data_IF_770237440819
#
_entry.id   IF_770237440819
#
_cell.length_a   1.000
_cell.length_b   1.000
_cell.length_c   1.000
_cell.angle_alpha   90.00
_cell.angle_beta   90.00
_cell.angle_gamma   90.00
#
_symmetry.space_group_name_H-M   'P 1'
#
loop_
_entity.id
_entity.type
_entity.pdbx_description
1 polymer ?
#
# COMPACT_ATOMS: atom_id res chain seq x y z
N UNK A 1 -10.12 37.17 21.32
CA UNK A 1 -9.64 36.62 20.32
C UNK A 1 -7.99 36.38 20.67
N UNK A 2 -7.12 37.20 20.91
CA UNK A 2 -5.54 37.53 21.10
C UNK A 2 -5.26 36.79 22.08
N UNK A 3 -5.90 37.36 23.55
CA UNK A 3 -5.96 36.61 24.90
C UNK A 3 -5.91 35.33 24.70
N UNK A 4 -6.99 34.57 24.32
CA UNK A 4 -7.54 33.31 23.97
C UNK A 4 -6.12 32.32 23.18
N UNK A 5 -5.96 33.30 22.17
CA UNK A 5 -4.75 32.54 21.44
C UNK A 5 -3.81 32.09 22.32
N UNK A 6 -3.59 33.19 22.77
CA UNK A 6 -1.81 32.89 23.95
C UNK A 6 -2.27 32.13 24.71
N UNK A 7 -3.30 31.99 26.00
CA UNK A 7 -3.61 31.08 26.82
C UNK A 7 -3.66 29.91 25.97
N UNK A 8 -4.11 29.61 24.90
CA UNK A 8 -3.86 27.86 24.59
C UNK A 8 -2.76 27.86 24.26
N UNK A 9 -1.94 28.82 23.49
CA UNK A 9 -0.24 28.33 23.25
C UNK A 9 -0.07 28.37 24.51
N UNK A 10 0.06 29.09 25.51
CA UNK A 10 0.71 29.02 26.47
C UNK A 10 0.79 27.15 27.61
N UNK A 11 -0.35 27.16 27.53
CA UNK A 11 -0.77 25.54 27.84
C UNK A 11 -0.44 24.50 26.74
N UNK A 12 -0.78 24.70 25.60
CA UNK A 12 0.19 23.49 24.82
C UNK A 12 1.77 23.71 25.26
N UNK A 13 2.74 24.70 25.34
CA UNK A 13 3.84 24.53 25.40
C UNK A 13 4.04 24.09 27.17
N UNK A 14 3.45 24.55 27.88
CA UNK A 14 3.59 23.80 29.60
C UNK A 14 3.11 22.66 29.56
N UNK A 15 2.19 21.84 28.55
CA UNK A 15 1.92 19.86 28.60
C UNK A 15 3.02 19.35 27.58
N UNK A 16 3.98 20.41 26.76
CA UNK A 16 5.08 19.81 25.77
C UNK A 16 6.25 19.57 26.98
N UNK A 17 6.54 20.71 27.64
CA UNK A 17 7.24 20.78 28.45
C UNK A 17 7.16 19.49 29.90
N UNK A 18 6.01 19.18 30.10
CA UNK A 18 6.03 18.35 30.97
C UNK A 18 6.06 16.80 30.56
N UNK A 19 5.42 16.87 29.22
CA UNK A 19 5.63 15.18 28.45
C UNK A 19 7.31 15.15 28.53
N UNK A 20 8.05 16.16 27.87
CA UNK A 20 9.45 16.15 28.35
C UNK A 20 10.27 15.60 29.19
N UNK A 21 9.85 16.52 30.20
CA UNK A 21 10.16 16.18 31.44
C UNK A 21 10.07 14.89 32.02
N UNK A 22 8.86 14.25 31.85
CA UNK A 22 8.34 12.53 32.42
C UNK A 22 8.67 11.73 31.05
N UNK A 23 9.30 12.15 29.89
CA UNK A 23 9.89 12.07 29.09
C UNK A 23 11.14 11.43 29.43
N UNK A 24 11.96 12.76 29.70
CA UNK A 24 13.70 12.54 30.43
C UNK A 24 14.12 11.48 31.58
N UNK A 25 12.34 11.63 32.13
CA UNK A 25 12.84 10.70 33.63
C UNK A 25 12.67 9.38 33.22
N UNK A 26 11.54 9.12 32.67
CA UNK A 26 11.60 7.87 32.32
C UNK A 26 12.72 7.01 31.24
N UNK A 27 13.01 7.82 30.53
CA UNK A 27 14.45 7.56 29.97
C UNK A 27 15.58 7.65 30.58
N UNK A 28 15.88 8.12 31.67
CA UNK A 28 17.16 8.15 32.82
C UNK A 28 17.04 6.62 33.84
N UNK A 29 15.61 6.32 33.69
CA UNK A 29 15.33 5.48 34.68
C UNK A 29 15.04 3.83 33.82
N UNK A 30 14.88 4.09 32.55
CA UNK A 30 14.62 2.77 31.74
C UNK A 30 16.58 1.99 32.08
N UNK A 31 16.35 0.72 31.77
CA UNK A 31 17.36 -0.06 31.84
C UNK A 31 16.31 -0.67 30.73
N UNK A 32 17.45 -1.41 29.38
CA UNK A 32 16.84 -2.93 28.81
C UNK A 32 16.85 -3.85 29.87
N UNK A 33 16.33 -4.76 29.39
CA UNK A 33 16.04 -6.17 29.61
C UNK A 33 17.33 -6.74 29.83
N UNK A 34 18.16 -7.55 30.60
CA UNK A 34 19.11 -8.40 30.26
C UNK A 34 18.60 -9.89 29.29
N UNK A 35 17.64 -10.07 29.52
CA UNK A 35 17.15 -11.47 29.02
C UNK A 35 16.54 -11.38 27.56
N UNK A 36 17.51 -11.05 26.75
CA UNK A 36 17.59 -11.19 25.40
C UNK A 36 16.46 -12.12 24.63
N UNK A 37 16.89 -13.30 24.86
CA UNK A 37 15.70 -14.61 24.78
C UNK A 37 14.47 -14.18 25.18
N UNK A 38 14.12 -13.54 26.39
CA UNK A 38 12.64 -13.35 27.02
C UNK A 38 12.41 -11.81 25.94
N UNK A 39 13.20 -10.58 26.24
CA UNK A 39 12.33 -9.65 25.29
C UNK A 39 12.30 -10.18 23.07
N UNK A 40 13.02 -11.36 22.91
CA UNK A 40 12.36 -11.50 21.87
C UNK A 40 11.47 -12.71 21.13
N UNK A 41 11.00 -13.42 22.64
CA UNK A 41 9.68 -14.54 22.61
C UNK A 41 8.38 -13.13 22.70
N UNK A 42 9.01 -11.83 23.43
CA UNK A 42 8.01 -10.92 23.56
C UNK A 42 7.69 -10.00 22.74
N UNK A 43 8.64 -10.11 21.96
CA UNK A 43 8.32 -9.10 20.63
C UNK A 43 7.83 -9.97 19.52
N UNK A 44 8.20 -11.24 19.48
CA UNK A 44 7.63 -12.68 18.73
C UNK A 44 6.23 -13.07 19.07
N UNK A 45 5.84 -12.40 20.35
CA UNK A 45 4.19 -12.18 20.36
C UNK A 45 3.55 -11.22 19.97
N UNK A 46 4.15 -10.10 19.82
CA UNK A 46 3.79 -8.85 19.66
C UNK A 46 2.90 -9.10 17.81
N UNK A 47 4.20 -9.58 17.41
CA UNK A 47 4.31 -9.82 15.73
C UNK A 47 3.54 -10.84 15.49
N UNK A 48 3.16 -11.52 15.56
CA UNK A 48 2.54 -12.87 15.54
C UNK A 48 1.72 -12.90 14.69
N UNK A 49 0.92 -11.88 15.08
CA UNK A 49 -0.55 -12.11 13.88
C UNK A 49 -0.58 -10.88 13.06
N UNK A 50 1.07 -10.46 12.20
CA UNK A 50 1.10 -9.72 11.53
C UNK A 50 1.85 -10.46 10.28
N UNK A 51 2.44 -11.57 10.96
CA UNK A 51 2.90 -12.78 10.19
C UNK A 51 4.09 -12.72 10.34
N UNK A 52 5.10 -11.95 11.36
CA UNK A 52 6.84 -11.88 11.42
C UNK A 52 7.31 -11.95 12.34
N UNK A 53 8.34 -12.34 12.73
CA UNK A 53 9.38 -12.49 13.79
C UNK A 53 10.77 -12.13 13.22
N UNK A 54 11.14 -11.53 14.74
CA UNK A 54 12.43 -11.53 14.62
C UNK A 54 13.55 -12.58 15.03
N UNK A 55 14.47 -12.12 14.43
CA UNK A 55 15.68 -13.37 14.90
C UNK A 55 16.62 -12.77 15.16
N UNK A 56 17.39 -12.62 16.55
CA UNK A 56 18.37 -12.00 17.33
C UNK A 56 19.95 -12.40 16.63
N UNK A 57 20.12 -13.49 16.30
CA UNK A 57 21.50 -13.97 15.63
C UNK A 57 21.91 -13.02 14.77
N UNK A 58 20.88 -12.85 13.54
CA UNK A 58 20.70 -11.94 12.47
C UNK A 58 20.82 -10.54 12.48
N UNK A 59 20.20 -10.54 13.49
CA UNK A 59 19.46 -8.62 13.77
C UNK A 59 18.52 -8.18 12.29
N UNK A 60 17.33 -9.81 12.22
CA UNK A 60 16.29 -9.19 10.87
C UNK A 60 15.17 -9.75 11.56
N UNK A 61 13.76 -9.01 10.88
CA UNK A 61 12.25 -9.50 10.74
C UNK A 61 12.36 -10.61 10.19
N UNK A 62 11.16 -11.26 9.80
CA UNK A 62 11.49 -12.91 8.39
C UNK A 62 9.47 -12.58 8.80
N UNK A 63 9.55 -13.42 7.77
CA UNK A 63 8.09 -14.01 7.60
C UNK A 63 8.11 -15.43 8.13
N UNK A 64 6.85 -15.19 9.01
CA UNK A 64 6.26 -16.83 9.60
C UNK A 64 5.74 -17.92 8.33
N UNK A 65 6.11 -18.92 8.30
CA UNK A 65 5.70 -19.78 7.56
C UNK A 65 4.29 -19.64 6.91
N UNK A 66 3.43 -20.00 7.89
CA UNK A 66 2.25 -19.94 8.00
C UNK A 66 1.63 -18.67 8.77
N UNK A 67 2.00 -17.46 7.91
CA UNK A 67 1.37 -16.47 8.00
C UNK A 67 0.14 -16.13 7.19
N UNK A 68 -0.78 -15.18 7.74
CA UNK A 68 -1.87 -14.93 6.49
C UNK A 68 -2.20 -15.02 5.01
N UNK A 69 -0.69 -14.20 5.06
CA UNK A 69 -0.38 -13.79 3.23
C UNK A 69 -0.34 -15.15 2.60
N UNK A 70 -0.08 -16.27 3.26
CA UNK A 70 -0.20 -17.33 2.55
C UNK A 70 -1.45 -17.60 2.29
N UNK A 71 -2.52 -17.44 2.72
CA UNK A 71 -4.11 -17.52 2.13
C UNK A 71 -4.59 -16.83 1.22
N UNK A 72 -3.98 -15.72 0.78
CA UNK A 72 -4.23 -14.56 -0.10
C UNK A 72 -3.84 -14.33 -1.64
N UNK A 73 -2.70 -15.38 -1.60
CA UNK A 73 -2.07 -15.32 -3.25
C UNK A 73 -0.92 -14.20 -3.64
N UNK A 74 -1.32 -14.23 -4.50
CA UNK A 74 -0.35 -12.95 -5.54
C UNK A 74 -0.57 -12.95 -7.04
N UNK A 75 -0.62 -11.45 -6.93
CA UNK A 75 -0.73 -10.91 -8.61
C UNK A 75 0.18 -9.32 -8.80
N UNK A 76 0.20 -9.06 -9.83
CA UNK A 76 1.17 -7.64 -10.13
C UNK A 76 -0.01 -6.62 -9.40
N UNK A 77 -0.99 -6.20 -8.95
CA UNK A 77 -1.37 -5.41 -8.21
C UNK A 77 -0.75 -4.86 -7.05
N UNK A 78 -0.19 -6.09 -6.21
CA UNK A 78 0.82 -5.82 -4.97
C UNK A 78 1.96 -5.12 -5.06
N UNK A 79 2.75 -5.31 -6.09
CA UNK A 79 3.53 -4.71 -6.28
C UNK A 79 3.07 -3.19 -6.75
N UNK A 80 2.26 -2.93 -7.31
CA UNK A 80 1.48 -1.48 -8.18
C UNK A 80 0.81 -0.94 -6.57
N UNK A 81 0.49 -1.64 -5.72
CA UNK A 81 -0.10 -1.25 -4.62
C UNK A 81 1.28 -0.62 -3.52
N UNK A 82 2.86 -1.31 -3.66
CA UNK A 82 3.43 -1.17 -2.55
C UNK A 82 4.13 0.33 -2.38
N UNK A 83 4.11 1.18 -3.29
CA UNK A 83 4.15 2.69 -2.83
C UNK A 83 3.24 3.17 -1.55
N UNK A 84 2.63 2.86 -1.72
CA UNK A 84 1.29 3.26 -0.80
C UNK A 84 1.79 3.12 0.71
N UNK A 85 1.86 1.17 0.33
CA UNK A 85 2.79 1.15 1.99
C UNK A 85 3.95 1.59 2.15
N UNK A 86 4.65 2.51 1.58
CA UNK A 86 5.79 3.16 1.91
C UNK A 86 7.11 2.08 1.68
N UNK A 87 6.96 1.12 0.52
CA UNK A 87 7.87 0.53 0.02
C UNK A 87 8.01 0.63 -1.61
N UNK A 88 9.50 0.57 -1.19
CA UNK A 88 9.97 1.28 -2.77
C UNK A 88 11.10 0.47 -3.21
N UNK A 89 10.53 -1.13 -3.97
CA UNK A 89 11.60 -2.07 -3.53
C UNK A 89 11.64 -2.12 -5.53
N UNK A 90 12.66 -3.07 -5.93
CA UNK A 90 13.18 -3.47 -7.38
C UNK A 90 12.31 -4.89 -7.16
N UNK A 91 11.39 -4.83 -8.33
CA UNK A 91 10.61 -6.51 -8.12
C UNK A 91 11.07 -7.20 -9.85
N UNK A 92 11.54 -8.09 -9.38
CA UNK A 92 11.92 -9.30 -10.43
C UNK A 92 11.19 -10.34 -10.75
N UNK A 93 9.98 -10.60 -11.66
CA UNK A 93 8.91 -11.06 -11.68
C UNK A 93 10.51 -12.30 -12.76
N UNK A 94 9.55 -13.59 -12.25
CA UNK A 94 10.20 -14.62 -13.36
C UNK A 94 9.19 -16.34 -13.44
N UNK A 95 8.39 -15.64 -14.71
CA UNK A 95 7.42 -16.77 -14.96
C UNK A 95 7.69 -17.92 -15.85
N UNK A 96 7.50 -18.66 -15.74
CA UNK A 96 7.55 -19.86 -16.67
C UNK A 96 6.56 -21.20 -16.23
N UNK A 97 6.61 -22.00 -17.35
CA UNK A 97 5.58 -23.50 -17.23
C UNK A 97 6.26 -24.74 -17.12
N UNK A 98 6.01 -25.77 -16.05
CA UNK A 98 6.12 -26.62 -15.64
C UNK A 98 5.28 -27.30 -15.12
N UNK A 99 4.82 -28.73 -15.54
CA UNK A 99 4.17 -29.73 -15.29
C UNK A 99 2.85 -29.42 -15.05
N UNK A 100 2.18 -28.55 -16.14
CA UNK A 100 1.31 -28.09 -16.59
C UNK A 100 0.45 -27.48 -15.51
N UNK A 101 1.27 -26.31 -14.27
CA UNK A 101 1.13 -25.28 -13.73
C UNK A 101 2.32 -23.98 -14.60
N UNK A 102 1.43 -22.58 -13.98
CA UNK A 102 2.44 -21.69 -14.35
C UNK A 102 2.94 -21.13 -12.89
N UNK A 103 4.13 -20.50 -12.99
CA UNK A 103 4.95 -20.30 -11.80
C UNK A 103 5.43 -19.08 -12.15
N UNK A 104 5.46 -18.79 -11.00
CA UNK A 104 6.29 -17.09 -10.76
C UNK A 104 6.94 -17.75 -9.52
N UNK A 105 8.52 -17.59 -9.90
CA UNK A 105 9.59 -17.00 -8.67
C UNK A 105 9.96 -15.61 -8.82
N UNK A 106 9.59 -14.78 -7.64
CA UNK A 106 9.64 -13.37 -7.57
C UNK A 106 10.87 -13.10 -6.85
N UNK A 107 12.11 -12.26 -6.81
CA UNK A 107 12.95 -11.49 -6.15
C UNK A 107 12.73 -10.05 -5.72
N UNK A 108 12.62 -9.60 -4.86
CA UNK A 108 12.07 -8.20 -4.37
C UNK A 108 13.39 -7.96 -3.74
N UNK A 109 13.90 -6.47 -3.70
CA UNK A 109 14.95 -5.72 -2.62
C UNK A 109 14.44 -4.39 -3.03
N UNK A 110 15.06 -3.38 -1.58
CA UNK A 110 14.11 -2.49 -1.26
C UNK A 110 13.97 -1.95 0.34
N UNK A 111 13.65 -0.26 0.33
CA UNK A 111 13.10 -0.23 1.07
C UNK A 111 11.65 -0.52 1.69
N UNK A 112 11.30 -0.96 3.10
CA UNK A 112 10.30 -1.24 3.05
C UNK A 112 9.66 -0.67 4.54
N UNK A 113 9.39 0.74 4.29
CA UNK A 113 9.15 1.68 5.70
C UNK A 113 10.75 1.88 6.04
N UNK A 114 10.19 1.95 7.78
CA UNK A 114 11.49 2.12 8.41
C UNK A 114 12.65 0.98 7.91
N UNK A 115 12.66 -0.35 7.06
CA UNK A 115 13.35 -1.56 6.97
C UNK A 115 13.66 -1.85 5.85
N UNK A 116 15.38 -2.22 5.13
CA UNK A 116 15.57 -2.28 4.45
C UNK A 116 15.51 -4.03 4.11
N UNK A 117 15.56 -4.63 3.08
CA UNK A 117 15.07 -5.95 2.97
C UNK A 117 15.21 -7.14 1.66
N UNK A 118 14.92 -8.00 1.66
CA UNK A 118 14.55 -8.58 0.45
C UNK A 118 13.98 -10.06 0.48
N UNK A 119 13.63 -9.84 -0.21
CA UNK A 119 12.36 -11.41 -0.66
C UNK A 119 12.92 -12.29 -1.46
N UNK A 120 12.20 -13.66 -1.54
CA UNK A 120 12.47 -14.49 -2.73
C UNK A 120 10.74 -15.30 -2.44
N UNK A 121 9.86 -15.15 -3.16
CA UNK A 121 8.50 -15.75 -3.28
C UNK A 121 8.50 -16.48 -4.29
N UNK A 122 7.34 -17.57 -4.02
CA UNK A 122 6.93 -18.99 -5.07
C UNK A 122 5.81 -18.67 -5.35
N UNK A 123 5.22 -18.88 -6.36
CA UNK A 123 3.61 -19.23 -6.34
C UNK A 123 3.62 -20.36 -7.73
N UNK A 124 2.29 -20.44 -7.62
CA UNK A 124 1.55 -21.39 -9.29
C UNK A 124 0.41 -20.66 -9.49
N UNK A 125 0.09 -21.43 -10.44
CA UNK A 125 -1.56 -21.22 -11.15
C UNK A 125 -1.56 -22.43 -11.83
N UNK A 126 -2.95 -22.74 -12.21
CA UNK A 126 -3.24 -23.59 -13.28
C UNK A 126 -4.57 -22.97 -13.90
N UNK A 127 -4.88 -21.71 -13.27
CA UNK A 127 -6.35 -20.91 -13.91
C UNK A 127 -6.06 -20.42 -14.88
N UNK A 128 -6.95 -19.93 -15.63
CA UNK A 128 -7.00 -18.93 -16.74
C UNK A 128 -6.52 -17.75 -16.06
N UNK A 129 -5.93 -16.59 -16.78
CA UNK A 129 -6.12 -14.86 -16.22
C UNK A 129 -7.25 -14.26 -15.95
N UNK A 130 -7.34 -13.90 -14.78
CA UNK A 130 -8.41 -12.85 -14.44
C UNK A 130 -8.57 -11.72 -15.16
N UNK A 131 -10.20 -11.68 -15.71
CA UNK A 131 -10.37 -10.58 -17.09
C UNK A 131 -11.73 -9.96 -16.34
N UNK A 132 -10.95 -8.99 -15.54
CA UNK A 132 -12.37 -8.06 -14.95
C UNK A 132 -11.45 -6.51 -14.69
N UNK A 133 -13.06 -5.90 -14.57
CA UNK A 133 -12.88 -4.54 -15.01
C UNK A 133 -11.47 -3.79 -14.43
N UNK A 134 -11.51 -4.32 -12.96
CA UNK A 134 -10.02 -3.82 -11.95
C UNK A 134 -8.77 -4.28 -12.13
N UNK A 135 -9.04 -5.84 -12.56
CA UNK A 135 -7.74 -6.59 -13.12
C UNK A 135 -7.77 -7.31 -14.00
N UNK A 136 -6.85 -7.59 -14.81
CA UNK A 136 -6.40 -7.93 -16.04
C UNK A 136 -5.14 -8.80 -15.81
N UNK A 137 -4.58 -10.01 -15.76
CA UNK A 137 -3.41 -10.84 -15.78
C UNK A 137 -3.72 -11.67 -15.09
N UNK A 138 -2.61 -12.89 -14.42
CA UNK A 138 -2.54 -13.65 -14.06
C UNK A 138 -2.48 -13.40 -12.52
N UNK A 139 -3.33 -14.65 -11.76
CA UNK A 139 -3.27 -14.24 -10.41
C UNK A 139 -2.73 -15.97 -9.81
N UNK A 140 -1.64 -15.87 -9.14
CA UNK A 140 -0.85 -16.64 -8.96
C UNK A 140 -1.46 -17.57 -6.96
N UNK A 141 -1.14 -18.57 -7.14
CA UNK A 141 -1.66 -19.31 -6.12
C UNK A 141 -0.56 -19.74 -4.99
N UNK A 142 -1.02 -19.65 -3.69
CA UNK A 142 0.06 -20.45 -2.82
C UNK A 142 0.44 -21.75 -3.34
N UNK A 143 2.06 -21.97 -3.23
CA UNK A 143 2.65 -23.27 -3.29
C UNK A 143 2.01 -23.91 -2.12
N UNK A 144 1.45 -25.60 -2.03
CA UNK A 144 1.84 -26.85 -0.98
C UNK A 144 2.74 -26.80 -0.61
N UNK A 145 2.80 -27.41 0.67
CA UNK A 145 4.15 -27.50 1.35
C UNK A 145 4.87 -28.83 0.80
N UNK A 146 4.82 -29.51 -0.02
CA UNK A 146 5.30 -30.28 -1.42
C UNK A 146 6.46 -29.97 -2.11
N UNK A 147 6.08 -28.58 -2.53
CA UNK A 147 6.39 -27.55 -3.85
C UNK A 147 6.80 -26.84 -3.31
N UNK A 148 7.28 -26.06 -2.19
CA UNK A 148 8.14 -25.30 -1.32
C UNK A 148 9.63 -25.88 -1.68
N UNK A 149 10.46 -24.58 -1.93
CA UNK A 149 11.74 -24.76 -2.66
C UNK A 149 13.04 -24.35 -1.37
N UNK A 150 14.12 -25.27 -1.89
CA UNK A 150 15.40 -24.29 -0.66
C UNK A 150 15.77 -23.29 -1.39
N UNK A 151 15.26 -21.75 -0.50
CA UNK A 151 15.94 -20.75 -0.67
C UNK A 151 16.74 -20.45 -0.08
N UNK A 152 17.35 -19.34 -0.61
CA UNK A 152 18.65 -18.74 0.14
C UNK A 152 19.11 -17.17 -0.88
N UNK A 153 19.22 -15.94 0.31
CA UNK A 153 19.60 -14.78 -0.33
C UNK A 153 20.76 -14.39 0.99
N UNK A 154 21.91 -13.67 -0.05
CA UNK A 154 22.48 -12.80 0.65
C UNK A 154 22.19 -11.38 0.04
N UNK A 155 22.41 -10.21 1.11
CA UNK A 155 21.40 -8.87 0.66
C UNK A 155 22.70 -7.88 1.07
N UNK A 156 23.29 -7.11 0.35
CA UNK A 156 24.20 -6.29 0.45
C UNK A 156 23.87 -5.09 0.14
N UNK A 157 24.36 -3.95 0.87
CA UNK A 157 23.83 -2.73 0.59
C UNK A 157 25.16 -2.20 0.30
N UNK A 158 25.54 -1.31 -0.92
CA UNK A 158 27.17 -0.87 -1.63
C UNK A 158 28.59 -2.23 -1.22
N UNK A 159 27.59 -3.38 -1.29
CA UNK A 159 28.69 -4.49 -1.38
C UNK A 159 29.17 -5.25 0.15
N UNK A 160 28.26 -4.58 1.19
CA UNK A 160 28.78 -4.83 2.10
C UNK A 160 27.53 -5.94 2.48
N UNK A 161 27.68 -7.38 3.19
CA UNK A 161 26.56 -8.21 3.39
C UNK A 161 25.80 -6.97 4.98
N UNK A 162 24.74 -6.79 5.00
CA UNK A 162 23.21 -6.70 5.37
C UNK A 162 22.49 -7.82 6.15
N UNK A 163 22.14 -8.86 5.26
CA UNK A 163 21.46 -9.78 5.98
C UNK A 163 21.60 -11.21 4.94
N UNK A 164 21.43 -12.46 5.48
CA UNK A 164 21.20 -13.55 5.24
C UNK A 164 20.67 -14.31 5.56
N UNK A 165 19.46 -15.27 4.83
CA UNK A 165 18.86 -16.14 4.85
C UNK A 165 18.43 -17.30 4.00
N UNK A 166 18.11 -18.17 5.00
CA UNK A 166 18.05 -19.46 3.88
C UNK A 166 17.11 -20.72 4.47
N UNK A 167 16.11 -20.97 3.99
CA UNK A 167 15.53 -22.02 4.47
C UNK A 167 14.58 -22.64 3.23
N UNK A 168 13.86 -23.98 2.84
CA UNK A 168 12.64 -24.61 2.71
C UNK A 168 11.38 -23.52 3.17
N UNK A 169 11.01 -23.07 2.10
CA UNK A 169 10.27 -21.43 1.92
C UNK A 169 9.04 -21.53 0.85
N UNK A 170 8.06 -21.02 0.63
CA UNK A 170 7.64 -20.48 0.09
C UNK A 170 7.82 -19.02 -0.51
N UNK A 171 7.65 -18.14 0.69
CA UNK A 171 7.95 -16.86 0.47
C UNK A 171 9.11 -16.48 1.70
N UNK A 172 10.69 -16.15 0.93
CA UNK A 172 11.73 -16.45 1.77
C UNK A 172 11.94 -14.80 2.05
N UNK A 173 11.68 -14.34 2.94
CA UNK A 173 11.88 -12.62 3.22
C UNK A 173 13.17 -12.52 4.39
N UNK A 174 13.60 -10.89 4.47
CA UNK A 174 14.33 -10.41 5.42
C UNK A 174 14.61 -9.34 5.76
N UNK A 175 14.32 -8.46 6.65
CA UNK A 175 14.33 -6.78 6.67
C UNK A 175 14.53 -6.59 7.90
N UNK A 176 16.23 -5.58 7.79
CA UNK A 176 16.91 -4.79 8.49
C UNK A 176 16.34 -3.63 9.05
N UNK A 177 16.09 -3.29 10.50
CA UNK A 177 15.51 -2.32 10.82
C UNK A 177 16.12 -0.79 11.26
N UNK A 178 16.11 0.23 11.10
CA UNK A 178 16.11 1.25 11.19
C UNK A 178 17.69 1.98 10.07
N UNK A 179 17.59 1.21 8.74
CA UNK A 179 18.43 1.24 7.75
C UNK A 179 18.13 1.57 6.68
N UNK A 180 18.00 2.55 6.21
CA UNK A 180 17.63 3.58 4.96
C UNK A 180 18.72 2.87 3.93
N UNK A 181 17.69 2.51 2.56
CA UNK A 181 18.78 2.17 1.33
C UNK A 181 17.97 3.01 0.28
N UNK A 182 18.78 3.34 -1.06
CA UNK A 182 17.96 3.76 -1.79
C UNK A 182 18.24 2.24 -3.03
N UNK A 183 17.34 1.68 -3.69
CA UNK A 183 17.37 0.42 -3.98
C UNK A 183 18.07 0.18 -5.15
N UNK A 184 19.00 1.00 -5.60
CA UNK A 184 20.65 0.80 -6.66
C UNK A 184 21.73 1.08 -5.86
N UNK A 185 21.49 1.08 -4.22
CA UNK A 185 22.38 0.29 -3.47
C UNK A 185 22.77 -0.77 -2.94
N UNK A 186 21.33 -1.75 -3.33
CA UNK A 186 21.18 -2.59 -2.54
C UNK A 186 21.77 -4.03 -4.09
N UNK A 187 22.10 -4.75 -3.61
CA UNK A 187 22.34 -6.21 -4.67
C UNK A 187 21.88 -7.08 -3.75
N UNK A 188 21.98 -8.49 -4.42
CA UNK A 188 20.87 -9.75 -3.90
C UNK A 188 21.29 -10.64 -4.52
N UNK A 189 22.43 -11.50 -3.61
CA UNK A 189 22.98 -12.95 -4.42
C UNK A 189 21.87 -13.84 -3.84
N UNK A 190 21.05 -14.22 -4.92
CA UNK A 190 19.54 -15.72 -5.00
C UNK A 190 20.48 -16.83 -5.13
N UNK A 191 19.73 -17.45 -4.53
CA UNK A 191 19.82 -19.20 -4.75
C UNK A 191 18.45 -20.16 -4.53
N UNK A 192 18.62 -20.59 -5.42
CA UNK A 192 17.31 -21.76 -5.91
C UNK A 192 17.59 -22.55 -5.80
N UNK A 193 17.00 -24.20 -5.30
CA UNK A 193 17.13 -25.43 -5.04
C UNK A 193 16.30 -25.53 -5.53
N UNK A 194 15.94 -26.65 -7.21
CA UNK A 194 14.50 -26.84 -7.59
C UNK A 194 14.61 -28.66 -7.29
N UNK A 195 13.12 -29.26 -7.25
CA UNK A 195 12.84 -30.58 -6.77
C UNK A 195 13.98 -31.47 -8.37
N UNK A 196 13.69 -31.03 -9.43
CA UNK A 196 14.26 -31.88 -10.71
C UNK A 196 15.05 -30.53 -11.62
N UNK A 197 15.70 -31.77 -12.51
CA UNK A 197 16.64 -30.33 -13.61
C UNK A 197 15.30 -30.21 -14.72
N UNK A 198 13.85 -30.48 -14.71
CA UNK A 198 12.80 -29.89 -15.56
C UNK A 198 12.79 -28.81 -15.13
N UNK A 199 12.32 -28.20 -13.74
CA UNK A 199 11.92 -27.24 -13.27
C UNK A 199 12.72 -26.64 -13.39
N UNK A 200 13.70 -26.68 -13.42
CA UNK A 200 15.46 -25.75 -13.14
C UNK A 200 15.54 -25.28 -14.32
N UNK A 201 15.29 -26.40 -15.78
CA UNK A 201 16.10 -26.02 -16.45
C UNK A 201 14.71 -24.96 -17.67
N UNK A 202 13.24 -25.14 -17.01
CA UNK A 202 12.15 -24.16 -17.43
C UNK A 202 12.74 -22.75 -16.89
N UNK A 203 12.81 -23.05 -15.85
CA UNK A 203 12.95 -21.70 -14.66
C UNK A 203 14.55 -20.74 -15.31
N UNK A 204 15.39 -21.48 -15.43
CA UNK A 204 16.93 -20.17 -15.98
C UNK A 204 16.60 -20.34 -17.51
N UNK A 205 15.65 -21.05 -18.36
CA UNK A 205 14.97 -20.59 -19.69
C UNK A 205 14.73 -19.40 -19.73
N UNK A 206 13.29 -19.36 -19.10
CA UNK A 206 12.96 -17.58 -18.28
C UNK A 206 13.61 -16.52 -17.46
N UNK A 207 14.48 -16.81 -17.02
CA UNK A 207 15.63 -16.07 -16.42
C UNK A 207 16.44 -15.54 -17.52
N UNK A 208 16.69 -16.28 -18.15
CA UNK A 208 17.23 -15.50 -20.04
C UNK A 208 16.64 -14.89 -20.69
N UNK A 209 15.20 -15.12 -20.93
CA UNK A 209 14.39 -14.88 -21.65
C UNK A 209 14.05 -13.41 -21.57
N UNK A 210 14.28 -13.04 -19.99
CA UNK A 210 13.94 -11.92 -19.26
C UNK A 210 15.33 -11.07 -19.45
N UNK A 211 16.51 -11.58 -19.78
CA UNK A 211 17.58 -10.43 -19.98
C UNK A 211 18.59 -10.78 -19.31
N UNK A 212 19.11 -11.80 -18.28
CA UNK A 212 19.60 -11.98 -17.54
C UNK A 212 21.23 -12.53 -18.23
N UNK A 213 22.46 -12.48 -18.36
CA UNK A 213 23.37 -12.78 -18.61
C UNK A 213 24.14 -14.11 -17.99
N UNK A 214 24.83 -14.44 -18.73
CA UNK A 214 26.04 -15.20 -18.14
C UNK A 214 26.97 -14.67 -16.91
N UNK A 215 27.09 -13.88 -17.05
CA UNK A 215 28.34 -12.82 -15.69
C UNK A 215 27.14 -12.63 -14.46
N UNK A 216 25.82 -12.61 -14.75
CA UNK A 216 24.50 -12.67 -13.45
C UNK A 216 24.12 -13.60 -12.91
N UNK A 217 24.49 -15.21 -13.96
CA UNK A 217 23.95 -15.79 -13.04
C UNK A 217 25.21 -17.13 -12.91
N UNK A 218 24.58 -18.32 -12.66
CA UNK A 218 25.52 -19.93 -12.24
C UNK A 218 24.39 -20.91 -12.29
N UNK A 219 24.69 -21.58 -12.78
CA UNK A 219 23.80 -23.05 -12.88
C UNK A 219 24.27 -24.26 -12.41
N UNK A 220 24.01 -24.62 -11.48
CA UNK A 220 24.39 -26.30 -11.18
C UNK A 220 23.73 -27.41 -11.70
N UNK A 221 23.51 -28.53 -11.40
CA UNK A 221 22.29 -29.33 -11.70
C UNK A 221 21.42 -29.87 -11.24
N UNK A 222 21.01 -29.22 -10.13
CA UNK A 222 19.57 -28.48 -9.46
C UNK A 222 19.33 -27.27 -9.22
N UNK A 223 20.15 -26.31 -9.48
CA UNK A 223 20.56 -25.23 -8.58
C UNK A 223 21.09 -24.25 -9.34
N UNK A 224 20.23 -22.83 -9.14
CA UNK A 224 20.35 -21.56 -10.31
C UNK A 224 20.78 -20.69 -9.05
N UNK A 225 22.13 -19.71 -9.04
CA UNK A 225 22.10 -18.44 -8.21
C UNK A 225 22.50 -17.54 -9.52
N UNK A 226 21.97 -16.38 -8.74
CA UNK A 226 21.35 -14.90 -9.34
C UNK A 226 22.18 -13.60 -8.58
N UNK A 227 22.60 -12.87 -9.57
CA UNK A 227 23.20 -11.78 -8.51
C UNK A 227 22.22 -10.95 -9.50
N UNK A 228 21.86 -10.38 -8.60
CA UNK A 228 20.44 -9.58 -8.82
C UNK A 228 20.85 -8.31 -8.44
N UNK A 229 21.49 -7.52 -8.94
CA UNK A 229 21.89 -5.98 -9.21
C UNK A 229 21.11 -4.51 -9.41
N UNK A 230 19.97 -5.28 -10.53
CA UNK A 230 19.34 -3.76 -11.37
C UNK A 230 18.21 -5.11 -12.11
N UNK A 231 16.77 -4.57 -12.03
CA UNK A 231 15.76 -5.53 -12.54
C UNK A 231 15.93 -5.32 -14.38
N UNK A 232 15.70 -6.45 -14.50
CA UNK A 232 16.09 -6.58 -15.93
C UNK A 232 13.78 -6.70 -16.21
N UNK A 233 13.43 -6.74 -15.93
CA UNK A 233 12.21 -6.88 -15.76
C UNK A 233 11.03 -5.28 -15.50
N UNK A 234 10.28 -4.85 -16.38
CA UNK A 234 9.65 -3.38 -15.96
C UNK A 234 9.42 -3.19 -14.43
N UNK A 235 9.45 -2.56 -13.90
CA UNK A 235 9.02 -2.35 -12.48
C UNK A 235 7.55 -1.67 -12.72
N UNK A 236 6.79 -1.64 -11.43
CA UNK A 236 5.26 -1.38 -10.95
C UNK A 236 5.43 0.07 -11.97
N UNK A 237 4.04 0.18 -12.63
CA UNK A 237 3.93 1.60 -13.02
C UNK A 237 3.59 2.74 -11.99
N UNK A 238 3.00 2.47 -10.84
CA UNK A 238 2.95 3.18 -9.87
C UNK A 238 3.97 3.52 -9.37
N UNK A 239 5.30 3.22 -9.88
CA UNK A 239 6.86 3.90 -9.03
C UNK A 239 7.17 4.87 -10.27
N UNK A 240 6.76 6.18 -10.24
CA UNK A 240 6.91 7.10 -10.43
C UNK A 240 7.80 8.01 -9.43
N UNK A 241 9.20 8.41 -10.46
CA UNK A 241 10.09 9.40 -10.18
C UNK A 241 9.67 10.38 -8.67
N UNK A 242 8.70 11.38 -8.83
CA UNK A 242 8.13 11.89 -7.60
C UNK A 242 7.68 11.44 -6.76
N UNK A 243 6.80 10.90 -6.63
CA UNK A 243 6.42 10.19 -5.45
C UNK A 243 7.32 8.61 -4.87
N UNK A 244 7.94 8.18 -5.46
CA UNK A 244 9.31 7.42 -4.86
C UNK A 244 10.46 8.20 -4.35
N UNK A 245 10.31 9.45 -4.57
CA UNK A 245 11.46 10.52 -4.02
C UNK A 245 10.26 11.22 -2.94
N UNK A 246 9.69 11.18 -3.16
CA UNK A 246 8.53 11.53 -1.49
C UNK A 246 8.57 10.51 -0.54
N UNK A 247 8.24 9.34 -0.95
CA UNK A 247 8.04 8.28 -0.09
C UNK A 247 9.49 8.08 0.53
N UNK A 248 10.75 7.61 -0.49
CA UNK A 248 11.87 7.68 0.21
C UNK A 248 12.04 8.71 0.91
N UNK A 249 11.90 10.06 0.83
CA UNK A 249 12.06 11.29 1.71
C UNK A 249 11.80 10.81 3.19
N UNK A 250 10.37 10.41 3.53
CA UNK A 250 9.78 10.15 4.37
C UNK A 250 10.50 8.90 5.21
N UNK A 251 10.61 7.76 4.05
CA UNK A 251 11.54 6.62 4.90
C UNK A 251 12.67 7.18 5.46
N UNK A 252 13.72 7.82 4.47
CA UNK A 252 14.92 8.36 5.21
C UNK A 252 15.08 9.22 6.62
N UNK A 253 13.59 9.81 6.79
CA UNK A 253 13.74 10.72 8.14
C UNK A 253 13.22 9.94 9.12
N UNK A 254 12.48 9.02 8.40
CA UNK A 254 11.89 7.99 9.56
C UNK A 254 12.61 7.14 10.33
N UNK A 255 13.74 6.34 9.37
CA UNK A 255 15.00 5.83 9.92
C UNK A 255 16.05 6.84 10.36
N UNK A 256 16.14 8.28 10.01
CA UNK A 256 17.15 8.86 10.80
C UNK A 256 16.73 9.26 11.95
N UNK A 257 15.42 9.47 12.47
CA UNK A 257 14.39 9.93 13.80
C UNK A 257 14.65 8.26 14.59
N UNK A 258 14.42 7.41 14.51
CA UNK A 258 14.54 6.04 15.14
C UNK A 258 15.84 6.10 15.53
N UNK A 259 16.80 5.92 14.43
CA UNK A 259 18.61 5.91 14.90
C UNK A 259 18.78 7.02 15.88
N UNK A 260 18.41 8.51 15.88
CA UNK A 260 18.57 8.95 16.99
C UNK A 260 17.95 9.09 17.91
N UNK A 261 16.76 8.82 17.83
CA UNK A 261 15.52 8.43 18.93
C UNK A 261 16.23 7.42 20.15
N UNK A 262 16.94 6.13 19.46
CA UNK A 262 17.50 4.97 20.19
C UNK A 262 19.36 4.90 20.22
N UNK A 263 19.90 5.63 19.68
CA UNK A 263 21.67 6.01 19.37
C UNK A 263 22.43 5.39 21.02
N UNK A 264 21.44 5.36 22.08
CA UNK A 264 22.06 5.19 23.31
C UNK A 264 21.84 3.13 23.54
N UNK A 265 21.55 2.73 22.63
CA UNK A 265 21.33 1.15 22.72
C UNK A 265 21.75 0.25 21.55
N UNK A 266 22.86 -0.23 21.38
CA UNK A 266 23.51 -0.91 20.01
C UNK A 266 22.35 -2.17 19.37
N UNK A 267 21.69 -2.85 20.15
CA UNK A 267 21.02 -3.90 19.95
C UNK A 267 19.37 -3.38 19.46
N UNK A 268 18.90 -3.98 18.45
CA UNK A 268 17.45 -4.23 17.85
C UNK A 268 16.76 -3.96 19.09
N UNK A 269 16.69 -5.42 19.71
CA UNK A 269 15.65 -5.48 20.85
C UNK A 269 15.39 -4.63 21.50
N UNK A 270 16.89 -3.73 22.37
CA UNK A 270 17.16 -2.48 23.45
C UNK A 270 16.81 -1.36 22.67
N UNK A 271 16.60 -1.21 21.86
CA UNK A 271 15.92 -0.08 21.05
C UNK A 271 14.49 -0.08 20.95
N UNK A 272 13.82 -1.10 20.65
CA UNK A 272 12.38 -1.35 20.33
C UNK A 272 11.67 -1.26 21.71
N UNK A 273 12.30 -2.55 22.93
CA UNK A 273 11.92 -2.05 24.12
C UNK A 273 11.73 -0.41 24.91
N UNK A 274 12.92 0.13 24.38
CA UNK A 274 12.95 1.61 24.95
C UNK A 274 11.55 2.29 24.32
N UNK A 275 11.62 1.99 22.72
CA UNK A 275 10.47 2.77 22.18
C UNK A 275 8.48 2.12 22.54
N UNK A 276 8.67 0.95 23.14
CA UNK A 276 7.41 0.33 23.92
C UNK A 276 7.37 0.85 24.95
N UNK A 277 8.25 1.21 26.01
CA UNK A 277 8.36 1.75 26.76
C UNK A 277 8.38 3.54 27.39
N UNK A 278 8.57 3.93 26.28
CA UNK A 278 8.62 5.51 26.22
C UNK A 278 7.22 6.24 25.20
N UNK A 279 6.82 5.18 24.28
CA UNK A 279 5.67 5.94 23.61
C UNK A 279 5.01 4.11 23.36
N UNK A 280 4.36 3.64 23.77
CA UNK A 280 4.11 2.56 24.02
C UNK A 280 2.26 2.82 22.60
N UNK A 281 1.44 3.41 22.68
CA UNK A 281 0.41 3.96 21.49
C UNK A 281 1.18 4.00 20.31
N UNK A 282 2.71 4.98 19.85
CA UNK A 282 2.78 4.34 18.82
C UNK A 282 3.45 3.68 18.60
N UNK A 283 4.52 2.75 19.34
CA UNK A 283 4.79 1.30 19.22
C UNK A 283 3.36 0.07 18.55
N UNK A 284 2.29 0.10 19.33
CA UNK A 284 1.29 -0.41 18.68
C UNK A 284 0.95 0.05 17.40
N UNK A 285 0.79 1.15 16.97
CA UNK A 285 0.64 1.84 15.56
C UNK A 285 1.29 0.99 14.85
N UNK A 286 2.56 1.39 15.41
CA UNK A 286 3.85 0.41 14.12
C UNK A 286 3.34 -0.60 13.95
N UNK A 287 2.90 -1.73 15.43
CA UNK A 287 2.90 -3.19 15.07
C UNK A 287 1.23 -3.52 14.01
N UNK A 288 0.91 -2.70 14.17
CA UNK A 288 -0.53 -2.38 13.75
C UNK A 288 -0.51 -2.31 12.50
N UNK A 289 0.74 -1.17 12.32
CA UNK A 289 0.63 -0.54 10.43
C UNK A 289 1.61 -1.90 9.78
N UNK A 290 2.45 -2.94 10.37
CA UNK A 290 2.80 -3.97 9.95
C UNK A 290 1.46 -5.17 9.51
N UNK A 291 0.29 -4.90 9.79
CA UNK A 291 -1.00 -5.45 9.83
C UNK A 291 -1.75 -4.85 8.78
N UNK A 292 -1.38 -4.94 7.40
CA UNK A 292 -1.47 -4.53 6.13
C UNK A 292 -2.66 -5.06 6.25
N UNK A 293 -3.41 -5.21 6.75
CA UNK A 293 -5.14 -6.57 6.73
C UNK A 293 -5.67 -5.64 5.77
N UNK A 294 -5.83 -4.29 5.58
CA UNK A 294 -6.41 -3.05 4.68
C UNK A 294 -6.32 -3.20 3.47
N UNK A 295 -5.44 -3.70 3.30
CA UNK A 295 -4.36 -3.90 1.87
C UNK A 295 -5.32 -4.71 0.80
N UNK A 296 -5.23 -6.07 1.66
CA UNK A 296 -6.16 -7.38 1.20
C UNK A 296 -7.45 -7.16 1.66
N UNK A 297 -8.18 -6.56 2.34
CA UNK A 297 -9.41 -6.02 2.72
C UNK A 297 -9.80 -5.44 0.84
N UNK A 298 -8.83 -4.17 0.49
CA UNK A 298 -8.97 -3.23 -0.79
C UNK A 298 -9.16 -4.47 -1.90
N UNK A 299 -8.33 -5.96 -1.97
CA UNK A 299 -8.29 -6.62 -2.95
C UNK A 299 -9.06 -8.01 -2.88
N UNK A 300 -9.95 -7.75 -1.45
CA UNK A 300 -10.66 -9.20 -0.88
C UNK A 300 -11.58 -9.44 -2.00
N UNK A 301 -12.00 -9.25 -2.97
CA UNK A 301 -13.05 -9.20 -4.55
C UNK A 301 -12.40 -9.91 -5.16
N UNK A 302 -10.48 -9.82 -5.42
CA UNK A 302 -10.16 -11.11 -5.86
C UNK A 302 -10.38 -12.79 -5.67
N UNK A 303 -9.98 -12.45 -4.52
CA UNK A 303 -10.99 -14.27 -3.73
C UNK A 303 -12.34 -14.07 -3.48
N UNK A 304 -12.72 -13.46 -3.33
CA UNK A 304 -14.52 -13.56 -3.83
C UNK A 304 -14.91 -14.10 -5.44
N UNK A 305 -13.84 -13.40 -6.47
CA UNK A 305 -14.57 -14.01 -7.99
C UNK A 305 -13.13 -15.20 -7.97
N UNK A 306 -12.33 -15.58 -6.92
CA UNK A 306 -11.40 -16.64 -6.67
C UNK A 306 -12.70 -18.14 -6.71
N UNK A 307 -13.53 -18.16 -5.32
CA UNK A 307 -13.97 -18.45 -4.92
C UNK A 307 -15.51 -18.77 -5.97
N UNK A 308 -15.52 -18.07 -6.74
CA UNK A 308 -17.23 -18.10 -7.80
C UNK A 308 -18.21 -17.37 -6.94
N UNK A 309 -17.83 -16.72 -6.21
CA UNK A 309 -19.19 -15.98 -5.40
C UNK A 309 -19.47 -14.20 -6.50
N UNK A 310 -20.46 -14.36 -6.89
CA UNK A 310 -20.18 -12.78 -7.57
C UNK A 310 -19.57 -11.74 -7.10
N UNK A 311 -18.81 -10.97 -7.81
CA UNK A 311 -18.43 -9.86 -6.92
C UNK A 311 -19.82 -9.01 -6.13
N UNK A 312 -19.16 -8.43 -4.82
CA UNK A 312 -20.28 -7.24 -4.04
C UNK A 312 -21.50 -6.87 -5.09
N UNK A 313 -22.19 -6.26 -4.85
CA UNK A 313 -23.01 -5.62 -5.80
C UNK A 313 -22.21 -4.29 -5.88
N UNK A 314 -22.58 -3.43 -7.00
CA UNK A 314 -22.23 -2.41 -7.55
C UNK A 314 -22.56 -1.60 -6.36
N UNK A 315 -21.56 -0.53 -5.85
CA UNK A 315 -22.59 0.74 -5.13
C UNK A 315 -24.23 0.97 -6.05
N UNK A 316 -25.01 1.29 -5.52
CA UNK A 316 -26.39 1.44 -5.99
C UNK A 316 -25.83 2.36 -7.17
N UNK A 317 -26.42 2.58 -8.17
CA UNK A 317 -25.90 3.61 -8.79
C UNK A 317 -26.55 5.12 -7.84
N UNK A 318 -25.77 5.91 -7.88
CA UNK A 318 -26.29 7.09 -7.43
C UNK A 318 -27.82 7.35 -7.87
N UNK A 319 -28.81 7.61 -6.90
CA UNK A 319 -29.83 7.72 -7.49
C UNK A 319 -30.16 8.62 -8.26
N UNK A 320 -30.69 8.54 -9.67
CA UNK A 320 -31.10 9.40 -10.66
C UNK A 320 -31.35 11.22 -10.06
N UNK A 321 -30.46 11.79 -10.46
CA UNK A 321 -30.59 13.35 -9.89
C UNK A 321 -32.47 13.51 -9.78
N UNK A 322 -33.11 14.11 -9.03
CA UNK A 322 -34.25 14.69 -8.57
C UNK A 322 -34.84 14.80 -9.72
N UNK A 323 -35.73 14.46 -10.18
CA UNK A 323 -36.47 14.46 -11.36
C UNK A 323 -36.73 16.38 -11.37
N UNK A 324 -36.02 16.94 -12.87
CA UNK A 324 -36.29 18.43 -12.75
C UNK A 324 -37.71 18.78 -12.53
N UNK A 325 -37.96 19.97 -11.88
CA UNK A 325 -39.15 20.54 -11.07
C UNK A 325 -39.90 20.56 -12.08
N UNK A 326 -41.10 19.51 -12.32
CA UNK A 326 -42.22 19.84 -12.91
C UNK A 326 -42.63 21.41 -13.64
N UNK A 327 -42.57 21.82 -15.10
CA UNK A 327 -42.47 22.75 -15.51
C UNK A 327 -43.87 23.29 -14.84
N UNK A 328 -44.14 24.39 -13.99
CA UNK A 328 -45.18 25.09 -13.64
C UNK A 328 -46.39 24.78 -14.41
N UNK A 329 -47.84 24.30 -13.47
CA UNK A 329 -48.29 23.95 -15.07
C UNK A 329 -48.91 25.42 -15.16
N UNK A 330 -49.75 25.22 -16.60
CA UNK A 330 -49.99 26.53 -17.45
C UNK A 330 -50.68 27.28 -17.27
N UNK A 331 -50.34 28.93 -16.90
CA UNK A 331 -51.55 29.47 -16.82
C UNK A 331 -53.19 29.25 -17.16
N UNK A 332 -53.94 29.38 -16.15
CA UNK A 332 -55.02 29.77 -16.43
C UNK A 332 -55.96 30.66 -17.02
N UNK A 333 -56.08 29.88 -18.72
CA UNK A 333 -56.70 30.83 -19.81
C UNK A 333 -57.02 31.79 -19.50
N UNK A 334 -56.79 33.43 -19.96
CA UNK A 334 -57.40 34.79 -19.73
C UNK A 334 -58.51 34.26 -20.71
N UNK A 335 -59.68 34.90 -19.15
CA UNK A 335 -61.31 34.94 -19.72
C UNK A 335 -61.00 36.35 -20.94
N UNK A 336 -61.72 35.72 -22.13
CA UNK A 336 -62.15 36.74 -23.00
C UNK A 336 -62.76 38.17 -22.67
N UNK A 337 -61.88 39.09 -22.55
CA UNK A 337 -62.58 40.25 -22.71
C UNK A 337 -63.54 40.50 -23.89
N UNK A 338 -64.63 40.69 -23.41
CA UNK A 338 -65.97 40.78 -24.75
C UNK A 338 -65.48 42.32 -25.02
N UNK A 339 -65.62 43.11 -26.30
CA UNK A 339 -65.34 43.96 -27.05
C UNK A 339 -66.64 44.96 -26.16
N UNK A 340 -66.17 46.22 -26.18
CA UNK A 340 -67.18 47.16 -25.30
C UNK A 340 -67.82 47.58 -26.70
N UNK A 341 -68.88 47.67 -27.25
CA UNK A 341 -69.69 48.40 -27.81
C UNK A 341 -69.12 50.27 -28.08
N UNK A 342 -68.80 51.09 -28.81
CA UNK A 342 -68.50 52.27 -28.65
C UNK A 342 -69.76 53.05 -28.44
N UNK A 343 -69.83 53.66 -27.52
CA UNK A 343 -70.82 54.77 -27.63
C UNK A 343 -70.37 56.32 -28.10
N UNK A 344 -71.62 56.96 -28.70
CA UNK A 344 -70.95 58.02 -29.93
C UNK A 344 -71.14 59.57 -28.45
N UNK A 345 -69.69 59.65 -28.16
CA UNK A 345 -69.47 60.56 -27.38
C UNK A 345 -68.28 61.51 -27.39
N UNK A 346 -67.41 59.94 -27.69
CA UNK A 346 -65.75 60.70 -27.25
C UNK A 346 -64.92 59.70 -27.90
N UNK A 347 -63.69 60.30 -29.11
CA UNK A 347 -63.06 59.58 -29.85
C UNK A 347 -61.92 59.38 -29.65
N UNK A 348 -60.99 58.60 -28.25
CA UNK A 348 -59.85 58.67 -28.36
C UNK A 348 -60.08 57.43 -26.42
N UNK A 349 -60.40 56.08 -26.67
CA UNK A 349 -59.84 55.03 -26.06
C UNK A 349 -58.60 54.62 -26.09
N UNK A 350 -57.65 54.89 -26.01
CA UNK A 350 -56.21 54.25 -25.79
C UNK A 350 -56.37 53.29 -24.78
N UNK A 351 -56.29 51.65 -25.28
CA UNK A 351 -56.91 50.44 -24.29
C UNK A 351 -55.30 50.63 -23.89
N UNK A 352 -54.35 50.81 -23.57
CA UNK A 352 -53.39 50.14 -22.74
C UNK A 352 -52.89 51.54 -22.16
N UNK A 353 -53.45 51.78 -20.89
CA UNK A 353 -53.10 52.43 -19.63
C UNK A 353 -54.12 52.44 -18.22
N UNK A 354 -54.12 52.08 -17.83
CA UNK A 354 -53.52 52.55 -16.06
C UNK A 354 -54.11 51.57 -15.41
N UNK A 355 -53.13 50.46 -14.83
CA UNK A 355 -52.96 50.45 -13.47
C UNK A 355 -53.99 48.91 -12.34
N UNK A 356 -53.94 48.12 -12.37
CA UNK A 356 -52.41 48.21 -11.32
C UNK A 356 -53.29 47.41 -10.11
N UNK A 357 -53.07 46.31 -9.40
CA UNK A 357 -52.36 45.85 -8.23
C UNK A 357 -52.24 44.28 -8.11
N UNK A 358 -50.94 44.12 -7.48
CA UNK A 358 -50.32 42.95 -6.90
C UNK A 358 -50.09 41.92 -8.14
N UNK A 359 -48.75 42.54 -8.42
CA UNK A 359 -47.33 41.52 -8.99
C UNK A 359 -46.81 41.41 -8.12
N UNK A 360 -46.13 40.86 -7.09
CA UNK A 360 -45.11 39.97 -6.73
C UNK A 360 -44.37 39.06 -7.68
N UNK A 361 -43.59 39.25 -8.11
CA UNK A 361 -41.96 38.80 -8.18
C UNK A 361 -42.37 37.14 -8.86
N UNK A 362 -42.52 37.01 -10.56
CA UNK A 362 -41.35 36.39 -11.12
C UNK A 362 -41.03 37.20 -12.28
N UNK A 363 -39.66 37.01 -12.30
CA UNK A 363 -38.75 37.92 -12.81
C UNK A 363 -38.49 36.67 -14.14
N UNK A 364 -38.67 36.40 -15.10
CA UNK A 364 -38.66 36.04 -16.12
C UNK A 364 -37.27 36.90 -16.96
N UNK A 365 -36.20 36.15 -17.25
CA UNK A 365 -35.09 36.51 -18.59
C UNK A 365 -35.87 36.08 -19.53
N UNK A 366 -35.35 37.40 -20.36
CA UNK A 366 -34.13 36.80 -22.00
C UNK A 366 -34.05 37.57 -22.46
N UNK A 367 -33.33 37.84 -23.51
CA UNK A 367 -33.01 38.35 -25.07
C UNK A 367 -32.39 39.30 -25.34
N UNK A 368 -31.56 39.91 -25.74
CA UNK A 368 -30.69 39.91 -26.62
C UNK A 368 -30.59 42.01 -27.25
N UNK A 369 -29.36 42.07 -27.59
CA UNK A 369 -29.34 43.72 -28.49
C UNK A 369 -28.85 44.39 -27.53
N UNK A 370 -27.68 45.13 -27.27
CA UNK A 370 -26.63 46.09 -28.07
C UNK A 370 -25.42 45.87 -27.59
#
# INVERSE_FOLDING_TARGET
MPTILLIIGAAILAAVIVVLIIWRIRSHRFHPDPDKLRQQRELNADLKETGFAYEIKGDYFYSLMNCWQRQVGYCRLYDEAAPLFNMIMDCEPITFSYRGKRWLIELWKGQYGITTGGEIGVYNTIREDVDTDEFKGTFYENIGNKEMLNLSFVLRRNGKVILKRSAMHWWLTGFKLGQFSDTDMLTMDAKIVFPDQGMKDAFLKALIEIGYTKKEYSSGRKTVSIHYAAPHSPQPLSRNEAAEALVQQINSNNCKLYEFTTAKYSQTLDKLEYIKAMVPELYKLFIDSLYTRGVYDAFEWIKEWLEGRPPHPTPNPLPPPPPEPHPDPPCPPVCPCHPCRPHPSNPRCDPCRQYCSHAHNCDFDDSTRR
#
